data_IF_234030705593
#
_entry.id   IF_234030705593
#
_cell.length_a   1.000
_cell.length_b   1.000
_cell.length_c   1.000
_cell.angle_alpha   90.00
_cell.angle_beta   90.00
_cell.angle_gamma   90.00
#
_symmetry.space_group_name_H-M   'P 1'
#
loop_
_entity.id
_entity.type
_entity.pdbx_description
1 polymer ?
#
# COMPACT_ATOMS: atom_id res chain seq x y z
N UNK A 1 1.84 -37.35 14.57
CA UNK A 1 1.95 -36.82 13.13
C UNK A 1 0.57 -37.07 12.45
N UNK A 2 0.27 -36.32 12.24
CA UNK A 2 -1.02 -36.04 11.48
C UNK A 2 -1.07 -35.85 9.99
N UNK A 3 -2.03 -36.67 9.02
CA UNK A 3 -1.15 -36.72 7.96
C UNK A 3 -2.26 -35.93 7.13
N UNK A 4 -2.28 -35.01 6.13
CA UNK A 4 -3.37 -34.21 5.62
C UNK A 4 -3.63 -34.89 4.15
N UNK A 5 -4.76 -35.03 3.90
CA UNK A 5 -5.05 -35.87 3.04
C UNK A 5 -6.11 -35.03 2.01
N UNK A 6 -5.10 -34.67 0.73
CA UNK A 6 -5.05 -33.22 -0.57
C UNK A 6 -6.32 -34.05 -1.39
N UNK A 7 -7.51 -33.55 -1.67
CA UNK A 7 -8.35 -34.00 -2.17
C UNK A 7 -8.24 -33.47 -3.23
N UNK A 8 -7.81 -33.95 -4.78
CA UNK A 8 -8.14 -32.96 -5.48
C UNK A 8 -9.49 -32.68 -6.36
N UNK A 9 -9.79 -31.81 -6.96
CA UNK A 9 -11.07 -31.51 -7.44
C UNK A 9 -10.50 -31.27 -9.03
N UNK A 10 -11.35 -32.49 -10.34
CA UNK A 10 -11.47 -32.49 -11.34
C UNK A 10 -12.24 -31.13 -12.21
N UNK A 11 -11.50 -30.54 -12.60
CA UNK A 11 -11.57 -29.27 -13.41
C UNK A 11 -12.31 -29.72 -14.82
N UNK A 12 -13.69 -30.19 -15.36
CA UNK A 12 -14.14 -30.07 -16.44
C UNK A 12 -16.10 -29.54 -16.39
N UNK A 13 -16.05 -28.74 -17.32
CA UNK A 13 -17.11 -28.96 -18.37
C UNK A 13 -17.16 -27.47 -19.48
N UNK A 14 -17.51 -27.89 -20.75
CA UNK A 14 -17.04 -26.89 -21.93
C UNK A 14 -18.41 -26.32 -21.98
N UNK A 15 -17.97 -25.02 -22.48
CA UNK A 15 -19.50 -23.99 -22.80
C UNK A 15 -19.21 -24.48 -24.24
N UNK A 16 -20.87 -25.06 -24.48
CA UNK A 16 -21.82 -24.70 -25.78
C UNK A 16 -22.69 -23.66 -26.19
N UNK A 17 -22.93 -23.11 -26.75
CA UNK A 17 -23.73 -22.24 -27.04
C UNK A 17 -24.70 -23.02 -27.80
N UNK A 18 -25.93 -22.34 -27.21
CA UNK A 18 -27.36 -22.76 -27.94
C UNK A 18 -27.85 -21.84 -28.88
N UNK A 19 -28.40 -22.39 -30.53
CA UNK A 19 -28.41 -21.76 -31.78
C UNK A 19 -30.02 -21.74 -31.44
N UNK A 20 -30.76 -20.55 -31.49
CA UNK A 20 -32.53 -20.36 -31.45
C UNK A 20 -32.73 -20.58 -33.07
N UNK A 21 -33.64 -21.21 -33.58
CA UNK A 21 -34.36 -21.20 -34.76
C UNK A 21 -35.82 -20.49 -34.67
N UNK A 22 -35.86 -19.70 -35.27
CA UNK A 22 -37.17 -19.04 -35.81
C UNK A 22 -37.78 -19.92 -36.79
N UNK A 23 -38.89 -20.12 -36.33
CA UNK A 23 -39.81 -21.26 -38.21
C UNK A 23 -40.67 -19.83 -38.12
N UNK A 24 -40.17 -18.94 -39.20
CA UNK A 24 -41.37 -18.09 -39.92
C UNK A 24 -42.44 -19.16 -40.65
N UNK A 25 -44.00 -19.07 -39.54
CA UNK A 25 -45.06 -19.74 -40.14
C UNK A 25 -45.45 -18.44 -41.26
N UNK A 26 -45.64 -19.59 -42.56
CA UNK A 26 -46.87 -19.23 -43.59
C UNK A 26 -48.06 -18.35 -43.45
N UNK A 27 -47.56 -17.45 -44.78
CA UNK A 27 -48.63 -16.81 -44.86
C UNK A 27 -49.70 -16.55 -45.56
N UNK A 28 -51.10 -17.17 -45.01
CA UNK A 28 -52.37 -16.26 -46.07
C UNK A 28 -53.34 -16.95 -46.89
N UNK A 29 -54.25 -17.47 -46.61
CA UNK A 29 -55.41 -17.63 -47.34
C UNK A 29 -56.40 -16.84 -47.05
N UNK A 30 -57.23 -15.88 -47.40
CA UNK A 30 -58.13 -15.51 -47.09
C UNK A 30 -59.60 -16.20 -47.62
N UNK A 31 -60.85 -16.06 -47.39
CA UNK A 31 -61.86 -15.43 -47.25
C UNK A 31 -63.09 -14.86 -46.77
N UNK A 32 -63.34 -13.54 -46.42
CA UNK A 32 -64.65 -12.94 -46.71
C UNK A 32 -65.41 -13.19 -45.12
N UNK A 33 -65.84 -12.00 -44.85
CA UNK A 33 -66.57 -10.79 -44.62
C UNK A 33 -67.72 -11.26 -43.01
N UNK A 34 -67.32 -10.40 -41.85
CA UNK A 34 -68.72 -10.42 -41.55
C UNK A 34 -68.62 -8.81 -40.63
N UNK A 35 -70.04 -8.15 -40.32
CA UNK A 35 -69.55 -7.19 -39.98
C UNK A 35 -69.17 -6.44 -38.58
N UNK A 36 -67.84 -5.98 -38.62
CA UNK A 36 -66.70 -5.77 -37.05
C UNK A 36 -67.74 -4.18 -36.95
N UNK A 37 -67.91 -4.22 -35.14
CA UNK A 37 -68.07 -3.29 -34.91
C UNK A 37 -67.38 -2.07 -34.56
N UNK A 38 -67.23 -0.75 -34.92
CA UNK A 38 -67.03 -0.08 -35.29
C UNK A 38 -66.40 0.38 -34.02
N UNK A 39 -67.12 0.31 -32.80
CA UNK A 39 -66.72 0.87 -31.15
C UNK A 39 -65.58 0.35 -30.91
N UNK A 40 -65.11 -1.47 -31.23
CA UNK A 40 -63.62 -2.04 -30.81
C UNK A 40 -62.52 -1.50 -31.68
N UNK A 41 -62.48 -0.28 -32.83
CA UNK A 41 -61.49 -0.02 -33.63
C UNK A 41 -60.78 1.54 -33.51
N UNK A 42 -61.20 2.30 -32.33
CA UNK A 42 -60.50 3.01 -31.39
C UNK A 42 -59.12 2.68 -30.87
N UNK A 43 -58.12 3.20 -32.10
CA UNK A 43 -56.83 3.23 -31.78
C UNK A 43 -56.18 4.13 -30.57
N UNK A 44 -56.73 4.75 -30.02
CA UNK A 44 -56.41 5.41 -28.64
C UNK A 44 -57.57 5.01 -27.83
N UNK A 45 -58.09 4.22 -27.45
CA UNK A 45 -58.93 3.84 -26.12
C UNK A 45 -57.98 2.90 -25.57
N UNK A 46 -57.25 3.34 -24.69
CA UNK A 46 -56.74 2.69 -23.91
C UNK A 46 -57.63 1.74 -22.78
N UNK A 47 -57.60 0.47 -23.24
CA UNK A 47 -58.58 -0.48 -22.08
C UNK A 47 -58.57 -0.02 -20.39
N UNK A 48 -59.27 -0.16 -19.66
CA UNK A 48 -58.86 -0.55 -18.26
C UNK A 48 -58.25 -1.84 -18.17
N UNK A 49 -57.00 -1.66 -18.11
CA UNK A 49 -56.03 -2.37 -17.73
C UNK A 49 -55.55 -2.82 -15.96
N UNK A 50 -56.33 -3.50 -15.63
CA UNK A 50 -56.34 -3.72 -14.51
C UNK A 50 -54.88 -4.58 -14.37
N UNK A 51 -53.78 -4.05 -14.86
CA UNK A 51 -52.66 -4.38 -14.50
C UNK A 51 -52.52 -5.36 -12.70
N UNK A 52 -52.91 -6.24 -12.42
CA UNK A 52 -52.34 -7.25 -11.54
C UNK A 52 -51.10 -6.91 -11.56
N UNK A 53 -49.99 -6.30 -11.01
CA UNK A 53 -48.54 -6.50 -11.02
C UNK A 53 -48.10 -7.84 -10.69
N UNK A 54 -48.17 -8.88 -11.17
CA UNK A 54 -47.72 -10.42 -10.92
C UNK A 54 -46.25 -10.09 -11.29
N UNK A 55 -45.68 -10.52 -10.06
CA UNK A 55 -43.91 -10.35 -9.57
C UNK A 55 -44.06 -11.51 -10.35
N UNK A 56 -43.09 -11.49 -11.65
CA UNK A 56 -42.79 -12.33 -12.39
C UNK A 56 -42.14 -13.25 -11.45
N UNK A 57 -42.70 -14.45 -11.73
CA UNK A 57 -42.32 -15.97 -10.94
C UNK A 57 -41.07 -16.16 -11.18
N UNK A 58 -40.10 -15.72 -9.72
CA UNK A 58 -38.75 -15.71 -9.89
C UNK A 58 -38.01 -16.46 -11.06
N UNK A 59 -37.09 -16.10 -11.80
CA UNK A 59 -36.64 -16.89 -13.05
C UNK A 59 -35.65 -17.68 -12.19
N UNK A 60 -35.45 -18.57 -12.46
CA UNK A 60 -34.24 -19.87 -12.25
C UNK A 60 -32.94 -18.71 -11.42
N UNK A 61 -32.64 -17.80 -12.57
CA UNK A 61 -31.28 -16.65 -12.30
C UNK A 61 -31.48 -16.04 -11.45
N UNK A 62 -32.66 -15.57 -11.08
CA UNK A 62 -32.84 -14.29 -9.95
C UNK A 62 -33.14 -15.03 -8.28
N UNK A 63 -33.32 -16.42 -8.35
CA UNK A 63 -33.13 -17.13 -7.27
C UNK A 63 -31.88 -17.75 -6.82
N UNK A 64 -30.88 -18.14 -7.83
CA UNK A 64 -29.52 -18.16 -7.99
C UNK A 64 -29.24 -16.76 -7.62
N UNK A 65 -28.87 -15.97 -7.61
CA UNK A 65 -28.66 -13.79 -7.76
C UNK A 65 -28.96 -13.88 -5.99
N UNK A 66 -30.39 -14.38 -5.94
CA UNK A 66 -30.97 -13.65 -4.37
C UNK A 66 -30.40 -14.78 -3.35
N UNK A 67 -29.98 -16.09 -3.64
CA UNK A 67 -29.29 -16.94 -2.73
C UNK A 67 -27.62 -16.13 -2.54
N UNK A 68 -27.12 -16.11 -3.78
CA UNK A 68 -25.39 -15.64 -3.79
C UNK A 68 -25.78 -14.42 -2.38
N UNK A 69 -26.61 -13.27 -2.99
CA UNK A 69 -26.96 -12.01 -2.17
C UNK A 69 -26.97 -12.53 -0.91
N UNK A 70 -28.02 -13.48 -0.45
CA UNK A 70 -28.05 -14.10 1.20
C UNK A 70 -27.01 -14.48 1.80
N UNK A 71 -26.07 -14.73 0.92
CA UNK A 71 -24.94 -15.94 1.27
C UNK A 71 -23.79 -14.71 1.80
N UNK A 72 -23.87 -13.73 0.79
CA UNK A 72 -22.45 -12.51 0.97
C UNK A 72 -23.29 -11.66 2.03
N UNK A 73 -24.80 -11.26 2.36
CA UNK A 73 -25.11 -10.39 3.31
C UNK A 73 -24.25 -10.24 4.71
N UNK A 74 -24.25 -11.56 5.24
CA UNK A 74 -23.31 -11.88 6.62
C UNK A 74 -21.73 -11.29 6.61
N UNK A 75 -21.23 -11.69 5.19
CA UNK A 75 -19.91 -10.84 5.03
C UNK A 75 -19.60 -9.53 5.24
N UNK A 76 -21.10 -8.93 4.23
CA UNK A 76 -20.85 -7.40 3.95
C UNK A 76 -21.00 -6.78 5.03
N UNK A 77 -21.97 -7.20 6.15
CA UNK A 77 -22.40 -6.97 7.23
C UNK A 77 -20.92 -6.92 8.78
N UNK A 78 -20.18 -7.77 8.50
CA UNK A 78 -18.87 -8.26 9.25
C UNK A 78 -17.95 -6.97 8.40
N UNK A 79 -17.69 -6.34 7.32
CA UNK A 79 -17.40 -6.18 6.67
C UNK A 79 -17.30 -5.05 7.07
N UNK A 80 -18.54 -4.37 6.77
CA UNK A 80 -19.39 -2.75 7.54
C UNK A 80 -18.86 -2.44 9.26
N UNK A 81 -19.09 -3.24 9.84
CA UNK A 81 -18.91 -3.49 11.47
C UNK A 81 -17.03 -3.72 11.35
N UNK A 82 -16.10 -3.73 10.91
CA UNK A 82 -14.63 -4.03 11.41
C UNK A 82 -14.32 -2.70 10.31
N UNK A 83 -14.67 -1.89 9.13
CA UNK A 83 -14.24 -1.02 8.52
C UNK A 83 -14.72 0.18 9.32
N UNK A 84 -16.18 0.54 9.97
CA UNK A 84 -16.13 1.50 10.60
C UNK A 84 -15.50 1.75 11.88
N UNK A 85 -15.04 0.73 12.66
CA UNK A 85 -13.69 0.81 13.52
C UNK A 85 -12.47 1.05 13.35
N UNK A 86 -11.96 0.77 11.86
CA UNK A 86 -11.08 0.67 11.34
C UNK A 86 -10.63 2.70 11.03
N UNK A 87 -11.71 2.76 9.91
CA UNK A 87 -12.21 4.27 9.92
C UNK A 87 -11.46 5.48 10.98
N UNK A 88 -11.74 4.91 12.06
CA UNK A 88 -11.30 6.48 12.73
C UNK A 88 -10.21 6.34 13.27
N UNK A 89 -9.32 5.14 13.50
CA UNK A 89 -8.36 5.01 13.68
C UNK A 89 -6.98 5.33 12.38
N UNK A 90 -7.79 4.90 11.37
CA UNK A 90 -6.85 5.22 10.24
C UNK A 90 -7.06 6.80 9.77
N UNK A 91 -8.29 7.57 10.02
CA UNK A 91 -8.50 9.12 10.40
C UNK A 91 -8.00 9.51 11.01
N UNK A 92 -7.63 9.24 12.65
CA UNK A 92 -6.67 9.33 13.62
C UNK A 92 -4.98 9.08 13.27
N UNK A 93 -4.92 8.31 12.10
CA UNK A 93 -3.23 8.67 11.83
C UNK A 93 -2.96 9.75 11.13
N UNK A 94 -3.75 9.50 9.96
CA UNK A 94 -4.07 10.57 8.65
C UNK A 94 -3.80 12.13 9.16
N UNK A 95 -4.75 12.31 10.16
CA UNK A 95 -4.63 13.29 11.38
C UNK A 95 -3.60 14.27 12.33
N UNK A 96 -3.33 12.96 12.70
CA UNK A 96 -2.02 12.96 13.69
C UNK A 96 -0.27 13.46 12.28
N UNK A 97 -0.54 12.46 11.56
CA UNK A 97 0.50 12.93 10.25
C UNK A 97 0.17 14.15 10.02
N UNK A 98 -1.08 14.82 9.47
CA UNK A 98 -1.02 16.03 8.82
C UNK A 98 -0.53 17.10 9.84
N UNK A 99 -0.97 17.07 10.97
CA UNK A 99 -0.45 17.83 12.13
C UNK A 99 1.13 17.45 12.76
N UNK A 100 1.38 16.64 12.20
CA UNK A 100 2.74 16.21 12.41
C UNK A 100 4.04 17.09 10.80
N UNK A 101 3.26 16.85 10.51
CA UNK A 101 3.60 17.46 8.97
C UNK A 101 4.05 18.92 9.14
N UNK A 102 2.68 19.53 9.58
CA UNK A 102 2.98 20.86 9.64
C UNK A 102 3.26 21.40 10.76
N UNK A 103 3.88 20.79 11.78
CA UNK A 103 4.73 21.33 12.80
C UNK A 103 6.15 21.33 12.37
N UNK A 104 6.45 19.91 11.54
CA UNK A 104 7.74 19.98 11.08
C UNK A 104 8.26 20.85 9.63
N UNK A 105 7.24 21.45 8.92
CA UNK A 105 7.53 22.90 8.18
C UNK A 105 7.46 23.66 8.56
N UNK A 106 7.19 24.18 9.83
CA UNK A 106 7.54 24.85 10.54
C UNK A 106 7.84 25.13 12.01
N UNK A 107 8.85 24.53 12.16
CA UNK A 107 9.81 24.11 13.02
C UNK A 107 10.12 25.59 14.29
N UNK A 108 10.05 25.38 15.28
CA UNK A 108 10.01 26.23 16.38
C UNK A 108 12.22 25.31 16.29
N UNK A 109 12.59 26.88 16.73
CA UNK A 109 14.22 26.72 16.45
C UNK A 109 15.10 25.05 16.94
N UNK A 110 13.92 25.51 18.09
CA UNK A 110 14.26 24.06 19.48
C UNK A 110 13.78 22.50 18.86
N UNK A 111 13.17 22.61 17.88
CA UNK A 111 12.24 20.97 17.82
C UNK A 111 13.40 19.91 17.31
N UNK A 112 14.00 20.16 16.31
CA UNK A 112 15.36 19.02 16.52
C UNK A 112 16.27 18.68 17.27
N UNK A 113 16.98 19.59 17.84
CA UNK A 113 17.79 18.97 19.49
C UNK A 113 16.67 18.42 20.12
N UNK A 114 15.79 18.75 20.60
CA UNK A 114 15.10 18.08 21.53
C UNK A 114 14.46 16.82 21.55
N UNK A 115 14.07 16.91 19.86
CA UNK A 115 12.99 15.67 19.74
C UNK A 115 14.57 14.15 19.08
N UNK A 116 15.57 14.83 18.68
CA UNK A 116 16.64 14.47 18.94
C UNK A 116 17.26 13.48 20.29
N UNK A 117 17.47 14.44 21.09
CA UNK A 117 17.54 13.39 21.96
C UNK A 117 16.37 12.68 22.96
N UNK A 118 15.51 13.34 22.66
CA UNK A 118 13.96 12.48 23.05
C UNK A 118 14.13 10.84 22.51
N UNK A 119 14.54 10.72 20.89
CA UNK A 119 14.81 10.22 19.80
C UNK A 119 15.87 8.93 20.33
N UNK A 120 17.05 9.62 20.35
CA UNK A 120 18.00 8.63 20.91
C UNK A 120 17.82 8.38 21.94
N UNK A 121 17.39 9.05 23.50
CA UNK A 121 17.18 8.53 24.77
C UNK A 121 16.12 7.42 24.78
N UNK A 122 15.19 7.50 23.24
CA UNK A 122 14.21 6.70 23.42
C UNK A 122 14.71 4.76 22.94
N UNK A 123 15.30 5.30 22.03
CA UNK A 123 16.34 3.91 21.12
C UNK A 123 17.58 3.20 21.96
N UNK A 124 18.19 4.12 23.48
CA UNK A 124 18.83 3.75 24.06
C UNK A 124 17.98 3.32 25.10
N UNK A 125 17.23 3.78 25.29
CA UNK A 125 16.27 2.94 26.35
C UNK A 125 15.36 1.65 26.02
N UNK A 126 15.38 1.56 24.94
CA UNK A 126 14.63 0.36 24.37
C UNK A 126 15.93 -0.96 23.88
N UNK A 127 17.45 -0.23 23.62
CA UNK A 127 18.20 -1.11 23.61
C UNK A 127 19.09 -1.91 25.15
N UNK A 128 18.67 -1.13 26.02
CA UNK A 128 19.16 -1.28 27.66
C UNK A 128 17.58 -2.12 27.82
N UNK A 129 16.68 -1.40 27.32
CA UNK A 129 14.88 -2.51 28.33
C UNK A 129 15.09 -3.56 27.58
N UNK A 130 15.69 -4.21 26.21
CA UNK A 130 15.57 -5.17 25.97
C UNK A 130 16.49 -6.30 26.04
N UNK A 131 17.03 -6.74 27.41
CA UNK A 131 17.37 -7.53 28.08
C UNK A 131 18.29 -8.72 27.20
N UNK A 132 18.79 -8.28 26.54
CA UNK A 132 19.60 -8.97 25.42
C UNK A 132 21.28 -8.76 25.98
N UNK A 133 22.27 -9.64 25.47
CA UNK A 133 23.83 -9.87 26.27
C UNK A 133 24.79 -8.88 25.88
N UNK A 134 23.90 -7.97 24.59
CA UNK A 134 24.91 -6.22 24.90
C UNK A 134 25.05 -5.61 25.92
N UNK A 135 24.09 -5.62 26.98
CA UNK A 135 24.18 -5.03 28.18
C UNK A 135 25.54 -5.58 29.00
N UNK A 136 25.68 -6.62 29.20
CA UNK A 136 26.80 -7.51 29.51
C UNK A 136 27.92 -7.63 29.17
N UNK A 137 28.35 -7.39 27.71
CA UNK A 137 29.12 -6.76 26.72
C UNK A 137 29.69 -5.48 27.01
N UNK A 138 28.60 -4.61 26.91
CA UNK A 138 29.06 -3.15 26.84
C UNK A 138 29.76 -2.90 28.20
N UNK A 139 29.25 -3.23 29.39
CA UNK A 139 29.89 -2.89 30.79
C UNK A 139 31.10 -3.24 30.96
N UNK A 140 31.38 -4.18 30.90
CA UNK A 140 32.84 -4.70 31.24
C UNK A 140 33.85 -4.02 29.97
N UNK A 141 33.19 -3.94 28.87
CA UNK A 141 34.17 -3.35 27.31
C UNK A 141 34.14 -2.06 27.85
N UNK A 142 33.19 -0.89 28.11
CA UNK A 142 33.73 0.17 28.51
C UNK A 142 34.26 0.48 29.80
N UNK A 143 33.99 -0.40 30.86
CA UNK A 143 34.59 0.34 31.91
C UNK A 143 36.47 -0.71 32.05
N UNK A 144 36.34 -1.43 31.12
CA UNK A 144 38.14 -1.47 30.66
C UNK A 144 38.98 -1.07 29.98
N UNK A 145 37.76 -0.01 28.55
CA UNK A 145 38.62 0.71 27.83
C UNK A 145 38.54 1.94 28.86
N UNK A 146 37.95 2.66 29.93
CA UNK A 146 38.20 3.67 30.38
C UNK A 146 39.14 3.37 31.18
N UNK A 147 39.19 2.00 31.95
CA UNK A 147 40.54 2.00 32.92
C UNK A 147 41.88 1.86 32.37
N UNK A 148 41.91 1.22 31.11
CA UNK A 148 42.78 1.49 29.92
C UNK A 148 43.35 2.54 29.68
N UNK A 149 42.38 3.36 29.38
CA UNK A 149 42.54 5.18 28.68
C UNK A 149 43.03 5.39 30.30
N UNK A 150 42.59 5.45 31.23
CA UNK A 150 43.04 6.44 32.72
C UNK A 150 44.63 6.11 32.98
N UNK A 151 44.74 4.55 32.66
CA UNK A 151 46.05 3.78 32.96
C UNK A 151 46.95 4.07 32.22
N UNK A 152 46.93 4.15 30.64
CA UNK A 152 47.86 4.51 29.48
C UNK A 152 47.00 5.88 28.92
N UNK A 153 47.58 6.85 29.26
CA UNK A 153 46.95 8.26 28.37
C UNK A 153 47.52 8.39 27.20
N UNK A 154 49.13 8.05 26.81
CA UNK A 154 49.62 8.09 25.58
C UNK A 154 49.25 7.19 25.08
N UNK A 155 49.31 5.97 25.29
CA UNK A 155 48.19 5.11 24.25
C UNK A 155 46.98 5.43 23.87
N UNK A 156 46.24 6.05 24.57
CA UNK A 156 45.08 6.19 23.97
C UNK A 156 45.08 7.75 23.48
N UNK A 157 45.56 8.18 23.77
CA UNK A 157 45.68 9.71 22.96
C UNK A 157 46.27 9.70 21.25
N UNK A 158 47.18 8.42 21.62
CA UNK A 158 47.92 7.92 19.95
C UNK A 158 46.66 7.65 19.63
N UNK A 159 46.15 6.58 19.81
CA UNK A 159 44.76 5.84 19.12
C UNK A 159 43.91 6.80 19.00
N UNK A 160 43.34 7.46 19.60
CA UNK A 160 42.70 8.90 19.72
C UNK A 160 42.78 9.48 18.27
N UNK A 161 44.45 10.13 18.08
CA UNK A 161 44.24 10.49 16.98
C UNK A 161 44.34 10.24 15.82
N UNK A 162 44.86 8.95 15.58
CA UNK A 162 44.69 7.98 14.58
C UNK A 162 43.52 7.81 14.25
N UNK A 163 42.36 7.19 15.22
CA UNK A 163 40.85 7.44 14.75
C UNK A 163 39.95 8.42 14.44
N UNK A 164 40.81 9.38 15.14
CA UNK A 164 39.86 10.89 14.67
C UNK A 164 40.19 11.11 13.34
N UNK A 165 41.19 11.44 12.90
CA UNK A 165 41.53 11.56 11.49
C UNK A 165 40.96 10.19 10.43
N UNK A 166 40.81 9.01 10.90
CA UNK A 166 40.10 8.27 9.96
C UNK A 166 38.47 8.84 9.88
N UNK A 167 38.34 9.00 10.96
CA UNK A 167 36.16 9.21 10.73
C UNK A 167 36.08 10.55 10.54
N UNK A 168 37.75 11.64 10.66
CA UNK A 168 36.56 13.20 9.91
C UNK A 168 36.89 12.76 8.24
N UNK A 169 37.95 11.88 7.85
CA UNK A 169 38.11 11.77 6.44
C UNK A 169 36.70 10.55 6.12
N UNK A 170 36.24 10.16 6.44
CA UNK A 170 35.45 9.32 6.46
C UNK A 170 33.74 10.61 6.44
N UNK A 171 33.98 11.19 7.31
CA UNK A 171 32.59 12.02 7.61
C UNK A 171 33.16 13.30 6.12
N UNK A 172 34.32 14.02 6.40
CA UNK A 172 34.07 14.42 4.93
C UNK A 172 33.82 13.84 3.89
N UNK A 173 34.25 12.39 3.31
CA UNK A 173 33.60 11.90 1.81
C UNK A 173 32.39 11.58 2.33
N UNK A 174 31.61 11.65 3.61
CA UNK A 174 30.30 11.02 3.24
C UNK A 174 29.36 12.32 3.18
N UNK A 175 30.07 13.74 3.89
CA UNK A 175 29.13 15.31 3.29
C UNK A 175 29.32 15.17 2.15
N UNK A 176 30.45 14.93 1.59
CA UNK A 176 30.86 15.28 0.17
C UNK A 176 29.85 14.26 -0.77
N UNK A 177 29.64 12.93 -0.44
CA UNK A 177 28.79 11.96 -1.74
C UNK A 177 27.28 12.44 -1.34
N UNK A 178 27.07 12.79 -0.03
CA UNK A 178 26.07 13.50 0.58
C UNK A 178 25.24 14.65 -0.66
N UNK A 179 26.69 15.63 -0.42
CA UNK A 179 26.15 16.55 -1.53
C UNK A 179 26.53 16.66 -2.90
N UNK A 180 27.13 15.95 -3.51
CA UNK A 180 26.96 15.05 -4.67
C UNK A 180 25.85 14.47 -5.32
N UNK A 181 25.15 13.87 -4.34
CA UNK A 181 23.65 13.60 -4.69
C UNK A 181 22.56 13.90 -4.80
N UNK A 182 22.89 15.14 -3.48
CA UNK A 182 21.81 16.31 -2.97
C UNK A 182 21.94 17.33 -4.49
N UNK A 183 23.40 17.46 -5.18
CA UNK A 183 22.89 18.79 -5.93
C UNK A 183 23.81 17.91 -7.11
N UNK A 184 23.15 17.10 -7.55
CA UNK A 184 23.50 16.73 -9.03
C UNK A 184 23.73 17.51 -10.72
N UNK A 185 23.81 19.15 -10.10
CA UNK A 185 24.03 19.78 -10.94
C UNK A 185 25.72 20.75 -10.97
N UNK A 186 26.48 20.46 -10.36
CA UNK A 186 27.66 20.88 -10.20
C UNK A 186 28.61 20.03 -11.05
N UNK A 187 28.22 20.49 -12.43
CA UNK A 187 29.21 19.98 -13.47
C UNK A 187 30.62 19.94 -13.35
N UNK A 188 31.80 18.63 -13.14
CA UNK A 188 33.43 19.39 -12.91
C UNK A 188 33.81 19.37 -14.38
N UNK A 189 34.06 21.14 -13.82
CA UNK A 189 35.04 22.07 -14.70
C UNK A 189 36.63 20.86 -15.02
N UNK A 190 36.21 20.72 -16.43
CA UNK A 190 37.48 19.68 -16.35
C UNK A 190 38.51 20.83 -16.56
N UNK A 191 39.50 20.22 -15.72
CA UNK A 191 41.03 20.85 -16.06
C UNK A 191 41.61 20.12 -16.84
N UNK A 192 42.28 20.83 -17.94
CA UNK A 192 42.71 20.88 -19.28
C UNK A 192 44.27 20.36 -18.40
N UNK A 193 44.56 19.16 -18.55
CA UNK A 193 45.86 18.68 -19.08
C UNK A 193 46.34 19.44 -19.97
N UNK A 194 47.21 20.42 -19.41
CA UNK A 194 48.54 21.17 -20.47
C UNK A 194 49.41 20.14 -20.58
N UNK A 195 49.31 19.14 -21.93
CA UNK A 195 50.41 18.17 -22.32
C UNK A 195 51.79 19.47 -23.03
N UNK A 196 52.86 19.63 -21.81
CA UNK A 196 53.66 20.33 -22.64
C UNK A 196 54.38 19.45 -23.43
N UNK A 197 54.05 19.94 -25.04
CA UNK A 197 54.76 18.94 -25.80
C UNK A 197 56.05 19.25 -25.44
N UNK A 198 57.16 18.27 -25.56
CA UNK A 198 58.85 18.48 -26.12
C UNK A 198 59.14 19.64 -27.37
N UNK A 199 59.60 20.39 -27.33
CA UNK A 199 60.24 20.92 -28.23
C UNK A 199 61.92 20.68 -28.23
N UNK A 200 62.10 20.12 -29.47
CA UNK A 200 63.60 19.33 -29.62
C UNK A 200 64.49 21.41 -30.20
N UNK A 201 65.54 21.36 -29.73
CA UNK A 201 66.28 22.06 -30.21
C UNK A 201 67.63 21.77 -29.18
#
# INVERSE_FOLDING_TARGET
>A
MMKTVCVAMPGALRFSPFTVFAAAGDGEKEPAVAPLNVHELSLYTAPPEKFQYVEPKAGQLEERVATLRKLAEPYTAWCQVTYEKIKPKVQGVFQFGNDAYAYVKNPPKDFYPRAGVIGFTGVLGLVLARGSRIKKLIYPTTLMTLSASLYYPEQAASIAKSTGDSVYDLAVQSYAAAEKILNPQSKPKKKKRRRKKKYKN
#
